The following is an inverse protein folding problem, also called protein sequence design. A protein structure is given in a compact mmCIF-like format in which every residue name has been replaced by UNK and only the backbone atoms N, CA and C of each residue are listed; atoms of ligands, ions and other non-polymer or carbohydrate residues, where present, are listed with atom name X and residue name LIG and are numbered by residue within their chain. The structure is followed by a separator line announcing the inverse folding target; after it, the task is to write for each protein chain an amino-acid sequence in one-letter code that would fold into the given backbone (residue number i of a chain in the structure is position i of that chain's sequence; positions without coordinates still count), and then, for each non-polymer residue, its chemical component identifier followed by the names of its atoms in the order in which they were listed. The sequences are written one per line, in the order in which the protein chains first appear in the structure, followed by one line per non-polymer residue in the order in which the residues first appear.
data_IF_617402567400
#
_entry.id   IF_617402567400
#
_cell.length_a   1.000
_cell.length_b   1.000
_cell.length_c   1.000
_cell.angle_alpha   90.00
_cell.angle_beta   90.00
_cell.angle_gamma   90.00
#
_symmetry.space_group_name_H-M   'P 1'
#
loop_
_entity.id
_entity.type
_entity.pdbx_description
1 polymer ?
#
# COMPACT_ATOMS: atom_id res chain seq x y z
N UNK A 1 -9.35 -23.75 9.13
CA UNK A 1 -9.33 -22.10 8.11
C UNK A 1 -8.89 -21.22 8.77
N UNK A 2 -7.71 -20.89 8.79
CA UNK A 2 -7.57 -20.02 9.83
C UNK A 2 -7.06 -18.55 9.01
N UNK A 3 -7.92 -17.78 8.49
CA UNK A 3 -7.57 -16.69 7.67
C UNK A 3 -6.89 -15.26 8.82
N UNK A 4 -6.58 -15.84 10.04
CA UNK A 4 -5.29 -15.50 10.88
C UNK A 4 -4.29 -15.63 11.56
N UNK A 5 -3.67 -16.47 10.61
CA UNK A 5 -2.58 -16.71 10.43
C UNK A 5 -1.38 -15.99 9.79
N UNK A 6 -1.26 -14.86 10.93
CA UNK A 6 -0.25 -14.34 10.35
C UNK A 6 0.44 -13.48 9.41
N UNK A 7 -0.43 -13.92 7.94
CA UNK A 7 0.48 -13.02 6.88
C UNK A 7 -0.77 -12.41 5.94
N UNK A 8 -1.28 -11.67 6.74
CA UNK A 8 -2.03 -10.90 6.02
C UNK A 8 -1.37 -9.21 6.27
N UNK A 9 -0.80 -9.06 5.30
CA UNK A 9 -0.66 -7.78 4.23
C UNK A 9 -0.50 -6.64 5.46
N UNK A 10 0.05 -6.74 6.28
CA UNK A 10 0.63 -5.51 7.75
C UNK A 10 2.24 -5.14 7.15
N UNK A 11 2.35 -4.34 6.38
CA UNK A 11 3.54 -3.66 6.02
C UNK A 11 3.42 -1.88 7.10
N UNK A 12 3.91 -2.57 8.37
CA UNK A 12 3.78 -1.19 9.36
C UNK A 12 4.60 -0.03 8.61
N UNK A 13 5.44 -0.14 8.18
CA UNK A 13 5.79 1.39 7.16
C UNK A 13 5.09 2.16 6.69
N UNK A 14 4.87 1.15 5.51
CA UNK A 14 3.93 2.06 4.60
C UNK A 14 2.68 2.15 5.12
N UNK A 15 2.19 1.48 6.13
CA UNK A 15 1.36 2.10 7.01
C UNK A 15 1.36 3.59 7.52
N UNK A 16 2.35 3.63 7.68
CA UNK A 16 3.19 4.80 8.35
C UNK A 16 3.00 5.83 7.62
N UNK A 17 3.87 5.56 6.77
CA UNK A 17 4.06 6.28 5.39
C UNK A 17 2.82 6.74 5.10
N UNK A 18 1.61 6.12 5.02
CA UNK A 18 0.51 6.57 4.98
C UNK A 18 -0.71 7.64 5.69
N UNK A 19 0.03 7.22 6.84
CA UNK A 19 -0.18 8.57 8.08
C UNK A 19 0.69 9.63 8.28
N UNK A 20 1.51 9.44 7.69
CA UNK A 20 2.63 10.77 7.36
C UNK A 20 2.43 11.71 6.51
N UNK A 21 1.12 11.39 5.73
CA UNK A 21 1.11 11.90 4.08
C UNK A 21 2.30 11.73 3.34
N UNK A 22 3.19 10.42 3.15
CA UNK A 22 4.79 10.34 2.02
C UNK A 22 3.57 9.81 1.09
N UNK A 23 2.59 9.78 0.72
CA UNK A 23 1.75 8.97 -0.73
C UNK A 23 2.93 8.23 -1.49
N UNK A 24 4.05 9.20 -2.07
CA UNK A 24 4.56 8.65 -2.85
C UNK A 24 5.80 7.68 -2.65
N UNK A 25 6.38 7.66 -1.32
CA UNK A 25 7.01 6.60 -0.22
C UNK A 25 6.20 5.49 -0.19
N UNK A 26 4.36 5.49 0.49
CA UNK A 26 3.71 4.60 0.50
C UNK A 26 3.53 3.85 -0.67
N UNK A 27 3.51 4.50 -1.98
CA UNK A 27 3.14 3.94 -2.86
C UNK A 27 4.37 2.91 -3.12
N UNK A 28 5.25 3.60 -2.80
CA UNK A 28 6.56 2.56 -3.39
C UNK A 28 6.70 1.33 -2.89
N UNK A 29 6.35 1.55 -1.18
CA UNK A 29 6.52 0.28 -0.55
C UNK A 29 5.61 -0.78 -0.78
N UNK A 30 4.22 -0.42 -1.16
CA UNK A 30 3.05 -1.10 -1.44
C UNK A 30 3.67 -1.58 -2.82
N UNK A 31 4.04 -1.41 -3.92
CA UNK A 31 4.99 -1.74 -4.70
C UNK A 31 5.91 -2.80 -4.46
N UNK A 32 6.79 -2.72 -3.82
CA UNK A 32 7.75 -3.52 -3.08
C UNK A 32 7.20 -5.24 -2.28
N UNK A 33 5.82 -4.80 -1.67
CA UNK A 33 5.19 -5.78 -1.39
C UNK A 33 4.62 -6.43 -2.58
N UNK A 34 4.07 -5.69 -3.39
CA UNK A 34 2.88 -6.40 -4.48
C UNK A 34 3.99 -7.35 -4.98
N UNK A 35 5.18 -6.75 -5.24
CA UNK A 35 6.26 -7.16 -6.21
C UNK A 35 6.92 -9.05 -4.80
N UNK A 36 6.93 -9.04 -3.72
CA UNK A 36 7.14 -9.98 -2.74
C UNK A 36 5.89 -10.92 -2.66
N UNK A 37 4.71 -10.68 -3.12
CA UNK A 37 3.86 -11.10 -2.88
C UNK A 37 3.39 -12.31 -3.84
N UNK A 38 3.47 -13.45 -2.72
CA UNK A 38 3.37 -14.73 -4.16
C UNK A 38 1.48 -15.27 -3.32
N UNK A 39 0.81 -14.72 -2.42
CA UNK A 39 -0.53 -14.70 -2.25
C UNK A 39 -1.19 -13.41 -3.29
N UNK A 40 -2.26 -14.57 -4.11
CA UNK A 40 -3.00 -13.20 -5.08
C UNK A 40 -3.52 -12.22 -4.13
N UNK A 41 -4.03 -12.34 -3.36
CA UNK A 41 -5.04 -11.51 -2.00
C UNK A 41 -4.05 -10.58 -1.91
N UNK A 42 -2.92 -11.04 -1.38
CA UNK A 42 -2.01 -10.43 -0.83
C UNK A 42 -1.58 -9.00 -1.93
N UNK A 43 -1.19 -9.71 -3.03
CA UNK A 43 -0.93 -8.79 -4.05
C UNK A 43 -1.95 -8.09 -5.02
N UNK A 44 -3.47 -8.31 -4.47
CA UNK A 44 -4.39 -7.28 -4.89
C UNK A 44 -4.65 -6.13 -3.93
N UNK A 45 -4.51 -6.63 -2.40
CA UNK A 45 -4.53 -5.72 -1.89
C UNK A 45 -3.73 -4.80 -1.26
N UNK A 46 -2.07 -5.12 -1.74
CA UNK A 46 -1.77 -3.86 -2.21
C UNK A 46 -1.42 -3.24 -3.57
N UNK A 47 -2.00 -3.21 -4.56
CA UNK A 47 -2.41 -2.94 -5.58
C UNK A 47 -3.69 -2.19 -5.54
N UNK A 48 -4.24 -1.92 -4.32
CA UNK A 48 -5.62 -1.07 -4.31
C UNK A 48 -5.03 -0.14 -3.28
N UNK A 49 -4.10 -0.57 -2.40
CA UNK A 49 -3.67 0.74 -1.39
C UNK A 49 -2.60 1.63 -2.14
N UNK A 50 -2.08 0.83 -3.26
CA UNK A 50 -0.77 1.37 -4.13
C UNK A 50 -1.63 2.70 -4.74
N UNK A 51 -2.61 2.13 -5.35
CA UNK A 51 -3.69 3.04 -6.40
C UNK A 51 -4.37 4.15 -5.02
N UNK A 52 -4.89 4.09 -4.08
CA UNK A 52 -5.27 5.10 -3.56
C UNK A 52 -3.94 6.30 -2.82
N UNK A 53 -2.76 5.66 -2.70
CA UNK A 53 -1.99 6.33 -2.76
C UNK A 53 -1.60 7.16 -3.18
N UNK A 54 -1.47 6.66 -5.04
CA UNK A 54 -1.62 7.66 -6.11
C UNK A 54 -2.41 8.04 -6.24
N UNK A 55 -3.68 8.36 -5.58
CA UNK A 55 -4.62 9.38 -6.32
C UNK A 55 -3.98 10.52 -5.35
N UNK A 56 -4.20 10.48 -3.99
CA UNK A 56 -3.18 11.02 -3.24
C UNK A 56 -2.51 11.97 -3.47
N UNK A 57 -1.55 11.46 -4.07
CA UNK A 57 -0.23 12.03 -4.99
C UNK A 57 -1.35 13.32 -6.08
N UNK A 58 -1.97 12.82 -7.08
CA UNK A 58 -1.89 13.62 -7.81
C UNK A 58 -3.75 14.45 -7.55
N UNK A 59 -3.71 14.18 -6.25
CA UNK A 59 -5.18 15.09 -5.99
C UNK A 59 -4.49 16.55 -5.02
N UNK A 60 -3.51 16.34 -4.79
CA UNK A 60 -2.20 17.01 -4.23
C UNK A 60 -1.78 17.95 -4.91
N UNK A 61 -1.54 17.85 -6.89
CA UNK A 61 -1.43 18.56 -7.52
C UNK A 61 -2.32 19.50 -8.57
N UNK A 62 -3.94 19.41 -7.61
CA UNK A 62 -4.78 19.60 -8.41
C UNK A 62 -5.14 21.03 -7.84
N UNK A 63 -4.29 21.46 -6.84
CA UNK A 63 -5.23 22.11 -5.86
C UNK A 63 -3.65 23.81 -5.36
N UNK A 64 -3.01 24.08 -6.56
CA UNK A 64 -2.52 25.17 -6.86
C UNK A 64 -2.81 26.11 -7.86
#
# INVERSE_FOLDING_TARGET
MDWRSKKYLTDKLAEALERKGMWRRAARRWLEVFDNAHDEKVREAAARRRDYCQRRVTDFFKGD
#
